data_IF_978400458803
#
_entry.id   IF_978400458803
#
_cell.length_a   1.000
_cell.length_b   1.000
_cell.length_c   1.000
_cell.angle_alpha   90.00
_cell.angle_beta   90.00
_cell.angle_gamma   90.00
#
_symmetry.space_group_name_H-M   'P 1'
#
loop_
_entity.id
_entity.type
_entity.pdbx_description
1 polymer ?
#
# COMPACT_ATOMS: atom_id res chain seq x y z
N UNK A 1 37.19 -31.01 -42.53
CA UNK A 1 37.68 -30.12 -40.96
C UNK A 1 35.85 -29.12 -41.55
N UNK A 2 34.29 -29.73 -40.10
CA UNK A 2 33.93 -28.74 -40.50
C UNK A 2 33.94 -27.94 -39.40
N UNK A 3 34.01 -26.57 -39.22
CA UNK A 3 33.56 -25.59 -38.34
C UNK A 3 31.81 -25.49 -37.82
N UNK A 4 32.00 -25.77 -36.52
CA UNK A 4 30.75 -25.72 -35.58
C UNK A 4 30.61 -24.20 -35.52
N UNK A 5 30.01 -23.08 -35.60
CA UNK A 5 30.01 -21.72 -35.16
C UNK A 5 29.01 -22.29 -34.17
N UNK A 6 29.23 -21.94 -33.16
CA UNK A 6 27.68 -22.48 -32.11
C UNK A 6 27.41 -20.84 -31.19
N UNK A 7 26.40 -19.95 -32.11
CA UNK A 7 26.11 -18.77 -32.07
C UNK A 7 24.97 -18.61 -30.42
N UNK A 8 25.50 -18.49 -29.64
CA UNK A 8 25.57 -17.79 -28.25
C UNK A 8 24.45 -16.70 -28.17
N UNK A 9 23.44 -17.30 -28.22
CA UNK A 9 21.53 -16.50 -28.04
C UNK A 9 21.70 -15.81 -26.58
N UNK A 10 22.71 -14.82 -26.45
CA UNK A 10 22.13 -14.11 -25.23
C UNK A 10 21.10 -13.38 -25.09
N UNK A 11 19.92 -14.15 -24.46
CA UNK A 11 18.57 -13.51 -24.10
C UNK A 11 18.28 -12.76 -22.88
N UNK A 12 19.28 -11.23 -23.38
CA UNK A 12 19.07 -10.53 -21.94
C UNK A 12 17.59 -9.89 -21.73
N UNK A 13 16.78 -10.57 -20.70
CA UNK A 13 15.81 -10.62 -20.08
C UNK A 13 15.36 -9.32 -19.39
N UNK A 14 14.52 -8.46 -20.18
CA UNK A 14 14.15 -7.24 -19.54
C UNK A 14 13.15 -7.64 -18.67
N UNK A 15 13.93 -7.53 -17.43
CA UNK A 15 13.44 -7.43 -16.48
C UNK A 15 12.63 -6.43 -16.53
N UNK A 16 11.57 -6.48 -16.14
CA UNK A 16 10.43 -5.06 -16.43
C UNK A 16 10.20 -4.81 -14.61
N UNK A 17 11.36 -3.92 -14.06
CA UNK A 17 11.07 -3.54 -12.87
C UNK A 17 9.95 -2.71 -12.61
N UNK A 18 8.09 -3.08 -11.93
CA UNK A 18 7.61 -2.17 -12.12
C UNK A 18 8.16 -1.54 -10.27
N UNK A 19 8.83 -0.94 -10.90
CA UNK A 19 9.48 -0.13 -9.88
C UNK A 19 7.99 0.98 -9.61
N UNK A 20 7.69 1.12 -8.32
CA UNK A 20 6.12 1.80 -8.02
C UNK A 20 7.10 3.32 -7.85
N UNK A 21 7.11 3.99 -8.63
CA UNK A 21 7.53 5.42 -8.49
C UNK A 21 6.25 5.93 -7.68
N UNK A 22 6.00 5.83 -6.73
CA UNK A 22 5.21 6.63 -5.36
C UNK A 22 6.16 8.07 -5.67
N UNK A 23 5.65 9.11 -5.57
CA UNK A 23 6.51 9.93 -5.45
C UNK A 23 7.33 10.11 -3.67
N UNK A 24 8.32 10.93 -3.42
CA UNK A 24 8.23 10.52 -2.36
C UNK A 24 7.27 11.36 -1.12
N UNK A 25 7.07 10.63 -0.29
CA UNK A 25 5.75 11.04 0.68
C UNK A 25 6.72 11.43 2.25
N UNK A 26 6.12 12.48 3.17
CA UNK A 26 6.27 12.56 4.19
C UNK A 26 5.28 11.46 5.26
N UNK A 27 5.74 10.50 6.02
CA UNK A 27 5.11 9.63 6.55
C UNK A 27 4.29 10.48 7.77
N UNK A 28 5.33 11.06 8.96
CA UNK A 28 4.84 12.08 10.12
C UNK A 28 3.30 12.98 9.49
N UNK A 29 3.58 13.67 8.06
CA UNK A 29 2.85 14.58 7.56
C UNK A 29 1.60 13.87 7.19
N UNK A 30 1.37 12.41 6.25
CA UNK A 30 0.65 11.49 6.37
C UNK A 30 -0.57 10.90 7.14
N UNK A 31 0.33 10.92 8.39
CA UNK A 31 -0.54 10.72 9.45
C UNK A 31 -1.45 11.52 9.45
N UNK A 32 -0.99 13.00 10.06
CA UNK A 32 -0.91 14.16 10.15
C UNK A 32 -2.83 14.15 9.63
N UNK A 33 -2.69 14.05 8.11
CA UNK A 33 -3.97 14.16 6.80
C UNK A 33 -4.57 12.89 6.96
N UNK A 34 -3.90 11.75 7.27
CA UNK A 34 -4.66 10.51 7.69
C UNK A 34 -6.01 10.16 8.76
N UNK A 35 -5.59 11.17 9.66
CA UNK A 35 -6.36 11.48 10.87
C UNK A 35 -7.15 12.36 11.01
N UNK A 36 -7.04 13.79 9.86
CA UNK A 36 -7.83 14.71 9.91
C UNK A 36 -8.45 14.38 9.23
N UNK A 37 -8.21 13.68 7.98
CA UNK A 37 -9.62 13.35 6.71
C UNK A 37 -10.48 12.29 6.84
N UNK A 38 -10.13 11.74 8.33
CA UNK A 38 -11.06 10.94 9.00
C UNK A 38 -10.88 9.23 8.31
N UNK A 39 -9.98 8.69 7.60
CA UNK A 39 -9.83 7.94 7.18
C UNK A 39 -9.38 6.68 8.33
N UNK A 40 -8.97 7.14 9.41
CA UNK A 40 -9.12 5.99 10.51
C UNK A 40 -10.34 5.52 10.91
N UNK A 41 -11.46 6.10 10.69
CA UNK A 41 -12.64 5.64 11.48
C UNK A 41 -13.41 4.34 10.53
N UNK A 42 -12.86 4.19 9.21
CA UNK A 42 -13.20 2.90 8.51
C UNK A 42 -12.08 2.14 8.67
N UNK A 43 -11.01 2.57 7.93
CA UNK A 43 -8.84 2.08 8.09
C UNK A 43 -8.55 1.54 9.39
N UNK A 44 -9.02 2.11 10.45
CA UNK A 44 -8.07 2.71 11.88
C UNK A 44 -7.46 2.86 11.61
N UNK A 45 -6.76 3.46 13.25
CA UNK A 45 -5.68 4.63 13.63
C UNK A 45 -4.03 3.93 12.99
N UNK A 46 -3.79 2.53 13.08
CA UNK A 46 -3.04 2.30 11.96
C UNK A 46 -3.30 1.51 11.14
N UNK A 47 -4.27 2.01 10.05
CA UNK A 47 -4.24 1.21 8.95
C UNK A 47 -4.68 -0.07 9.37
N UNK A 48 -5.17 -1.00 9.86
CA UNK A 48 -5.46 -2.39 10.72
C UNK A 48 -6.66 -2.93 9.97
N UNK A 49 -7.61 -1.96 9.61
CA UNK A 49 -8.81 -2.17 8.94
C UNK A 49 -10.16 -2.40 9.39
N UNK A 50 -11.21 -2.90 9.43
CA UNK A 50 -12.48 -3.58 10.21
C UNK A 50 -12.64 -3.06 11.15
N UNK A 51 -13.28 -1.30 11.43
CA UNK A 51 -13.52 -0.80 12.45
C UNK A 51 -14.99 -0.92 11.88
N UNK A 52 -15.87 0.79 12.26
CA UNK A 52 -17.41 0.84 12.43
C UNK A 52 -17.92 0.20 11.43
N UNK A 53 -17.77 0.48 10.28
CA UNK A 53 -18.66 0.34 9.41
C UNK A 53 -18.46 -0.94 8.48
N UNK A 54 -17.41 -2.19 9.00
CA UNK A 54 -17.31 -3.18 8.45
C UNK A 54 -16.95 -3.89 7.92
N UNK A 55 -16.52 -4.07 6.76
CA UNK A 55 -15.52 -4.76 6.38
C UNK A 55 -14.14 -3.82 5.08
N UNK A 56 -13.87 -2.51 5.71
CA UNK A 56 -12.76 -2.26 5.81
C UNK A 56 -11.18 -2.65 5.23
N UNK A 57 -10.44 -2.57 4.01
CA UNK A 57 -9.01 -3.50 4.02
C UNK A 57 -8.10 -2.58 4.96
N UNK A 58 -6.96 -3.86 5.39
CA UNK A 58 -6.32 -3.06 6.11
C UNK A 58 -5.31 -2.49 5.15
N UNK A 59 -4.69 -1.36 5.38
CA UNK A 59 -4.05 -0.65 4.75
C UNK A 59 -2.99 -0.48 5.00
N UNK A 60 -1.94 -1.06 6.59
CA UNK A 60 -0.89 -1.07 6.67
C UNK A 60 0.12 -1.83 6.05
N UNK A 61 1.01 -1.61 5.94
CA UNK A 61 2.06 -1.87 4.93
C UNK A 61 1.19 -2.53 3.25
N UNK A 62 0.33 -1.82 2.52
CA UNK A 62 0.24 -2.13 1.39
C UNK A 62 1.00 -2.37 0.14
N UNK A 63 0.31 -3.00 -0.65
CA UNK A 63 1.48 -3.72 -1.17
C UNK A 63 0.96 -2.68 -2.43
N UNK A 64 -0.47 -2.01 -2.72
CA UNK A 64 -0.90 -1.50 -4.04
C UNK A 64 -0.07 -0.27 -4.29
N UNK A 65 0.23 -0.51 -5.36
CA UNK A 65 1.15 0.34 -6.36
C UNK A 65 0.27 1.71 -6.25
N UNK A 66 1.28 2.44 -6.38
CA UNK A 66 0.36 4.55 -5.74
C UNK A 66 -0.69 4.42 -6.44
N UNK A 67 -0.15 4.46 -7.85
CA UNK A 67 -0.73 4.87 -8.92
C UNK A 67 -2.76 4.34 -8.87
N UNK A 68 -2.40 2.97 -8.27
CA UNK A 68 -3.91 2.33 -7.70
C UNK A 68 -4.51 2.66 -6.21
N UNK A 69 -3.49 3.41 -5.63
CA UNK A 69 -3.66 3.86 -3.84
C UNK A 69 -4.45 5.19 -4.73
N UNK A 70 -3.82 5.99 -5.79
CA UNK A 70 -4.59 7.48 -6.15
C UNK A 70 -6.11 6.95 -6.48
N UNK A 71 -6.12 6.31 -7.55
CA UNK A 71 -7.08 5.39 -8.33
C UNK A 71 -8.77 5.26 -7.02
N UNK A 72 -7.83 5.25 -6.44
CA UNK A 72 -9.25 4.24 -5.10
C UNK A 72 -9.54 5.66 -4.39
N UNK A 73 -8.63 6.55 -4.01
CA UNK A 73 -9.20 7.55 -3.30
C UNK A 73 -9.95 8.66 -4.33
N UNK A 74 -9.73 8.80 -5.94
CA UNK A 74 -10.89 9.91 -6.75
C UNK A 74 -11.64 8.98 -6.94
N UNK A 75 -11.29 7.33 -7.17
CA UNK A 75 -12.87 7.28 -7.79
C UNK A 75 -13.02 5.77 -6.99
N UNK A 76 -13.61 5.70 -5.61
CA UNK A 76 -13.54 4.39 -4.69
C UNK A 76 -14.83 3.51 -4.96
N UNK A 77 -13.82 2.14 -4.64
CA UNK A 77 -15.54 1.33 -4.98
C UNK A 77 -15.85 1.03 -3.53
N UNK A 78 -17.12 0.20 -3.53
CA UNK A 78 -18.23 0.62 -2.20
C UNK A 78 -18.29 1.86 -1.95
N UNK A 79 -18.88 1.72 -0.44
CA UNK A 79 -19.18 2.54 0.24
C UNK A 79 -17.64 4.18 1.19
N UNK A 80 -16.51 3.94 -0.02
CA UNK A 80 -15.63 4.84 1.03
C UNK A 80 -16.05 5.88 -0.18
N UNK A 81 -15.91 7.30 0.60
CA UNK A 81 -15.83 8.70 0.04
C UNK A 81 -14.56 8.75 -0.85
N UNK A 82 -15.18 9.82 -1.72
CA UNK A 82 -14.25 9.90 -2.78
C UNK A 82 -13.27 11.06 -2.44
N UNK A 83 -11.67 11.16 -2.71
CA UNK A 83 -11.15 12.13 -2.13
C UNK A 83 -10.64 12.91 -3.53
N UNK A 84 -11.37 13.96 -4.32
CA UNK A 84 -10.76 14.79 -5.54
C UNK A 84 -9.46 15.59 -4.34
N UNK A 85 -8.59 15.94 -6.15
CA UNK A 85 -7.50 16.15 -5.87
C UNK A 85 -7.44 17.86 -5.29
N UNK A 86 -8.36 18.72 -5.36
CA UNK A 86 -8.91 19.89 -4.78
C UNK A 86 -8.49 19.78 -3.21
N UNK A 87 -9.63 18.37 -2.77
CA UNK A 87 -9.47 18.26 -1.48
C UNK A 87 -8.43 17.88 -0.71
N UNK A 88 -7.86 16.42 -1.76
CA UNK A 88 -6.54 15.90 -1.08
C UNK A 88 -5.67 16.02 -2.34
N UNK A 89 -4.58 17.18 -2.33
CA UNK A 89 -3.40 17.13 -3.63
C UNK A 89 -2.95 15.51 -3.93
N UNK A 90 -1.84 15.67 -4.61
CA UNK A 90 -1.16 14.35 -4.78
C UNK A 90 -0.16 13.89 -3.81
N UNK A 91 0.66 14.94 -3.40
CA UNK A 91 1.37 15.08 -2.75
C UNK A 91 1.03 14.22 -1.21
N UNK A 92 -0.21 15.08 -0.86
CA UNK A 92 -0.67 14.70 0.57
C UNK A 92 -1.18 12.92 0.73
N UNK A 93 -1.68 13.00 -1.02
CA UNK A 93 -1.95 11.28 -1.06
C UNK A 93 -0.58 10.50 -0.93
N UNK A 94 0.57 10.89 -1.50
CA UNK A 94 1.68 10.80 -1.61
C UNK A 94 2.26 10.25 0.05
N UNK A 95 2.05 11.40 0.95
CA UNK A 95 2.59 11.55 2.18
C UNK A 95 1.75 10.55 3.46
N UNK A 96 0.31 10.30 2.94
CA UNK A 96 -0.83 9.41 3.58
C UNK A 96 -0.35 7.82 3.29
N UNK A 97 0.49 7.56 1.80
CA UNK A 97 1.21 6.30 1.24
C UNK A 97 2.12 5.94 2.29
N UNK A 98 3.09 7.20 2.32
CA UNK A 98 4.79 6.73 2.80
C UNK A 98 4.25 6.46 4.45
N UNK A 99 2.78 7.07 4.78
CA UNK A 99 2.70 6.87 6.65
C UNK A 99 1.67 5.66 6.28
N UNK A 100 1.32 4.74 5.64
CA UNK A 100 0.97 3.11 5.80
C UNK A 100 1.80 2.26 5.27
N UNK A 101 2.68 2.98 4.58
CA UNK A 101 4.04 1.45 4.26
C UNK A 101 4.61 1.52 5.55
N UNK A 102 4.92 2.85 6.59
CA UNK A 102 5.77 2.88 7.59
C UNK A 102 5.19 2.25 8.77
N UNK A 103 3.90 1.95 8.93
CA UNK A 103 3.04 1.23 10.01
C UNK A 103 3.62 -0.16 9.90
N UNK A 104 3.31 -0.74 11.10
CA UNK A 104 3.92 -2.14 11.31
C UNK A 104 2.78 -2.56 10.48
N UNK A 105 3.37 -4.09 10.38
CA UNK A 105 2.65 -5.12 9.70
C UNK A 105 1.34 -5.69 10.64
N UNK A 106 0.57 -6.40 10.59
CA UNK A 106 -0.31 -7.67 11.38
C UNK A 106 1.21 -8.36 12.04
N UNK A 107 1.24 -8.63 12.95
CA UNK A 107 1.77 -9.83 13.72
C UNK A 107 1.26 -11.31 13.52
N UNK A 108 2.34 -12.05 13.60
CA UNK A 108 2.65 -13.30 13.08
C UNK A 108 1.85 -13.95 13.75
N UNK A 109 0.71 -15.34 13.66
CA UNK A 109 0.01 -15.74 14.71
C UNK A 109 0.71 -16.64 16.10
N UNK A 110 1.91 -17.05 14.97
CA UNK A 110 2.68 -17.43 16.47
C UNK A 110 3.40 -16.44 17.35
N UNK A 111 3.12 -15.35 16.55
CA UNK A 111 4.43 -14.13 17.63
C UNK A 111 3.13 -13.86 18.52
N UNK A 112 1.68 -14.20 18.40
CA UNK A 112 0.40 -14.42 19.32
C UNK A 112 0.13 -15.43 20.42
N UNK A 113 1.24 -14.91 21.86
CA UNK A 113 1.06 -15.84 23.09
C UNK A 113 -0.26 -16.70 23.30
N UNK A 114 -1.73 -15.83 22.97
CA UNK A 114 -2.93 -16.23 23.62
C UNK A 114 -3.40 -17.11 22.29
N UNK A 115 -2.93 -16.97 21.24
CA UNK A 115 -3.22 -18.12 20.13
C UNK A 115 -2.94 -18.99 19.61
N UNK A 116 -1.27 -19.26 20.57
CA UNK A 116 -0.64 -20.59 20.77
C UNK A 116 -0.53 -21.62 21.93
N UNK A 117 -1.56 -21.07 22.44
CA UNK A 117 -1.58 -22.01 23.96
C UNK A 117 -2.20 -23.11 23.64
N UNK A 118 -1.57 -24.51 23.90
CA UNK A 118 -2.97 -25.79 23.74
C UNK A 118 -3.44 -25.58 24.26
N UNK A 119 -5.41 -25.73 24.42
CA UNK A 119 -6.30 -26.12 25.27
C UNK A 119 -6.19 -27.30 25.33
#
# INVERSE_FOLDING_TARGET
MKRLLIAAMMMAGATCAWAQDAPKGDAANGKKIYLADGCYQCHGRVGQGGLMTGSAPVLAQTRMPFAAFKRQLRNPINDMPPYPENLLPEKEAADIFAYLQSLPGRRPVKDIPMLNSDY
#
